data_IF_253212779084
#
_entry.id   IF_253212779084
#
_cell.length_a   1.000
_cell.length_b   1.000
_cell.length_c   1.000
_cell.angle_alpha   90.00
_cell.angle_beta   90.00
_cell.angle_gamma   90.00
#
_symmetry.space_group_name_H-M   'P 1'
#
loop_
_entity.id
_entity.type
_entity.pdbx_description
1 polymer ?
#
# COMPACT_ATOMS: atom_id res chain seq x y z
N UNK A 1 -9.98 21.66 -0.87
CA UNK A 1 -9.65 20.39 -1.31
C UNK A 1 -8.44 20.12 -1.41
N UNK A 2 -7.48 21.46 -1.31
CA UNK A 2 -6.17 21.04 -1.27
C UNK A 2 -5.11 20.62 -0.19
N UNK A 3 -5.92 21.45 1.16
CA UNK A 3 -5.39 21.37 2.57
C UNK A 3 -4.73 20.32 2.94
N UNK A 4 -5.48 19.29 2.66
CA UNK A 4 -5.29 17.96 3.42
C UNK A 4 -5.33 16.87 2.89
N UNK A 5 -4.52 16.64 1.40
CA UNK A 5 -4.51 15.60 0.58
C UNK A 5 -3.74 14.97 1.11
N UNK A 6 -4.24 13.06 0.71
CA UNK A 6 -3.63 12.44 1.08
C UNK A 6 -2.45 12.01 -0.08
N UNK A 7 -1.03 11.84 -0.04
CA UNK A 7 -0.02 11.82 -0.88
C UNK A 7 0.65 10.19 -1.15
N UNK A 8 0.84 9.46 -2.16
CA UNK A 8 1.17 8.33 -2.30
C UNK A 8 1.59 8.36 -3.30
N UNK A 9 2.93 8.11 -3.37
CA UNK A 9 3.87 7.92 -4.20
C UNK A 9 4.61 6.70 -4.71
N UNK A 10 4.51 6.14 -5.53
CA UNK A 10 5.62 5.01 -6.18
C UNK A 10 6.88 5.10 -7.34
N UNK A 11 7.52 3.97 -7.66
CA UNK A 11 8.21 4.21 -8.63
C UNK A 11 7.28 4.95 -9.79
N UNK A 12 6.69 4.13 -10.30
CA UNK A 12 5.53 4.64 -11.55
C UNK A 12 5.92 6.22 -11.59
N UNK A 13 4.61 6.63 -10.36
CA UNK A 13 4.58 8.06 -10.14
C UNK A 13 6.08 8.82 -10.27
N UNK A 14 7.31 8.64 -10.10
CA UNK A 14 8.60 9.19 -10.36
C UNK A 14 9.09 9.25 -11.45
N UNK A 15 8.90 8.05 -12.10
CA UNK A 15 9.16 8.13 -13.90
C UNK A 15 8.55 8.76 -14.95
N UNK A 16 7.25 8.98 -13.92
CA UNK A 16 6.46 9.76 -15.22
C UNK A 16 6.97 11.41 -14.78
N UNK A 17 7.48 12.13 -13.76
CA UNK A 17 8.51 13.03 -13.22
C UNK A 17 9.18 13.43 -13.99
N UNK A 18 9.72 12.65 -14.28
CA UNK A 18 11.17 12.52 -15.27
C UNK A 18 10.55 13.28 -16.61
N UNK A 19 11.09 14.71 -17.10
CA UNK A 19 10.45 15.31 -18.01
C UNK A 19 11.81 15.90 -18.90
N UNK A 20 12.30 15.97 -19.94
CA UNK A 20 12.96 16.31 -20.46
C UNK A 20 13.10 17.76 -21.23
N UNK A 21 13.13 19.10 -20.77
CA UNK A 21 12.24 20.41 -21.56
C UNK A 21 13.67 21.11 -21.81
N UNK A 22 13.67 21.03 -23.16
CA UNK A 22 15.00 22.10 -24.14
C UNK A 22 16.26 21.12 -24.05
N UNK A 23 16.05 20.21 -23.94
CA UNK A 23 16.78 18.96 -24.56
C UNK A 23 17.65 18.76 -23.24
N UNK A 24 17.23 19.78 -22.10
CA UNK A 24 18.08 18.94 -20.86
C UNK A 24 16.76 18.16 -19.91
N UNK A 25 17.42 17.29 -19.91
CA UNK A 25 16.69 16.16 -18.79
C UNK A 25 16.95 16.24 -17.47
N UNK A 26 15.45 16.89 -16.81
CA UNK A 26 15.93 17.36 -15.23
C UNK A 26 15.67 15.95 -14.30
N UNK A 27 16.34 15.86 -13.45
CA UNK A 27 16.02 14.28 -12.41
C UNK A 27 15.78 14.65 -11.34
N UNK A 28 15.12 15.93 -11.13
CA UNK A 28 13.94 16.48 -10.06
C UNK A 28 12.83 16.79 -10.38
N UNK A 29 11.70 16.22 -9.97
CA UNK A 29 10.65 16.46 -10.66
C UNK A 29 10.26 17.26 -9.42
N UNK A 30 9.15 18.05 -10.13
CA UNK A 30 8.11 18.49 -8.72
C UNK A 30 7.43 18.01 -7.72
N UNK A 31 7.39 16.36 -7.81
CA UNK A 31 7.07 15.76 -7.10
C UNK A 31 8.10 15.84 -5.96
N UNK A 32 9.54 15.60 -6.33
CA UNK A 32 10.60 15.55 -5.29
C UNK A 32 10.68 16.31 -4.28
N UNK A 33 10.37 17.20 -4.59
CA UNK A 33 10.30 18.48 -3.19
C UNK A 33 8.86 17.99 -2.40
N UNK A 34 8.09 17.86 -3.16
CA UNK A 34 6.76 17.58 -2.08
C UNK A 34 7.23 16.98 -1.29
N UNK A 35 8.27 15.44 -1.81
CA UNK A 35 7.73 14.36 -1.08
C UNK A 35 8.98 14.26 -0.07
N UNK A 36 10.00 15.09 -0.28
CA UNK A 36 11.36 15.80 0.29
C UNK A 36 12.46 14.70 0.29
N UNK A 37 12.52 14.50 -0.71
CA UNK A 37 13.87 13.70 -1.65
C UNK A 37 14.65 13.96 -2.39
N UNK A 38 15.39 13.46 -3.01
CA UNK A 38 16.52 13.91 -3.76
C UNK A 38 16.65 12.62 -4.76
N UNK A 39 16.31 12.53 -5.74
CA UNK A 39 17.05 10.86 -6.67
C UNK A 39 18.38 11.05 -6.72
N UNK A 40 19.07 9.89 -6.41
CA UNK A 40 20.30 9.67 -6.65
C UNK A 40 20.79 8.64 -7.51
N UNK A 41 19.68 7.67 -8.07
CA UNK A 41 20.00 6.48 -8.62
C UNK A 41 18.81 5.69 -9.19
N UNK A 42 18.94 4.27 -9.83
CA UNK A 42 18.37 3.22 -9.70
C UNK A 42 19.11 2.02 -9.70
N UNK A 43 18.28 1.02 -8.87
CA UNK A 43 18.76 -0.15 -8.67
C UNK A 43 17.55 -1.32 -9.33
N UNK A 44 18.24 -1.94 -10.54
CA UNK A 44 17.60 -3.09 -10.81
C UNK A 44 18.31 -4.76 -10.52
N UNK A 45 17.34 -5.58 -10.72
CA UNK A 45 17.80 -7.07 -10.47
C UNK A 45 17.62 -7.74 -9.07
N UNK A 46 16.38 -6.49 -8.29
CA UNK A 46 15.87 -6.99 -7.19
C UNK A 46 15.29 -8.16 -6.72
N UNK A 47 15.56 -9.19 -7.50
CA UNK A 47 14.73 -10.53 -7.62
C UNK A 47 15.68 -10.94 -6.32
N UNK A 48 14.80 -11.61 -4.75
CA UNK A 48 15.16 -12.39 -3.63
C UNK A 48 15.70 -11.36 -2.80
N UNK A 49 15.36 -10.22 -2.68
CA UNK A 49 15.80 -9.22 -1.55
C UNK A 49 14.60 -9.04 -0.95
N UNK A 50 14.99 -8.09 -0.18
CA UNK A 50 14.14 -8.02 1.24
C UNK A 50 14.05 -5.92 1.93
N UNK A 51 13.21 -5.57 2.49
CA UNK A 51 13.05 -4.51 3.16
C UNK A 51 13.08 -4.67 4.46
N UNK A 52 14.37 -4.46 5.02
CA UNK A 52 14.08 -4.63 6.41
C UNK A 52 13.38 -3.46 7.09
N UNK A 53 12.81 -4.28 8.67
CA UNK A 53 11.70 -2.98 9.38
C UNK A 53 13.44 -2.23 9.81
N UNK A 54 13.58 -0.85 10.21
CA UNK A 54 14.31 -0.34 11.25
C UNK A 54 13.42 0.23 12.19
N UNK A 55 12.09 0.28 12.57
CA UNK A 55 11.30 0.97 13.67
C UNK A 55 10.06 -0.24 13.47
N UNK A 56 10.32 -1.19 14.31
CA UNK A 56 8.58 -1.71 14.30
C UNK A 56 7.29 -1.06 14.86
N UNK A 57 7.81 0.09 15.84
CA UNK A 57 7.00 1.02 16.37
C UNK A 57 6.23 1.72 14.73
N UNK A 58 6.74 2.03 13.61
CA UNK A 58 6.58 2.92 12.49
C UNK A 58 4.84 3.06 12.23
N UNK A 59 4.07 3.57 12.26
CA UNK A 59 2.67 3.43 12.13
C UNK A 59 2.52 2.69 10.67
N UNK A 60 3.06 2.35 9.22
CA UNK A 60 3.38 2.04 8.43
C UNK A 60 3.77 0.55 8.79
N UNK A 61 3.79 -0.42 9.54
CA UNK A 61 4.46 -1.50 10.45
C UNK A 61 3.32 -1.96 11.13
N UNK A 62 2.07 -1.26 11.56
CA UNK A 62 1.37 -1.43 12.64
C UNK A 62 0.40 -2.91 12.25
N UNK A 63 0.55 -4.09 13.00
CA UNK A 63 0.33 -5.11 12.67
C UNK A 63 0.96 -5.68 11.82
N UNK A 64 2.18 -5.56 11.64
CA UNK A 64 3.32 -6.46 10.99
C UNK A 64 3.56 -7.72 11.95
N UNK A 65 3.73 -8.61 11.59
CA UNK A 65 3.56 -9.67 12.67
C UNK A 65 5.59 -9.60 13.47
N UNK A 66 5.51 -10.36 13.90
CA UNK A 66 7.21 -11.06 14.70
C UNK A 66 8.43 -11.35 13.25
N UNK A 67 8.62 -10.19 12.87
CA UNK A 67 9.18 -10.34 11.64
C UNK A 67 10.17 -8.74 11.41
N UNK A 68 11.58 -9.36 10.97
CA UNK A 68 12.20 -8.16 10.90
C UNK A 68 12.49 -7.75 9.07
N UNK A 69 11.51 -8.81 8.54
CA UNK A 69 11.90 -8.80 6.98
C UNK A 69 10.55 -8.86 6.00
N UNK A 70 10.33 -8.16 5.11
CA UNK A 70 9.27 -7.85 4.01
C UNK A 70 9.62 -8.41 2.68
N UNK A 71 9.27 -9.17 1.98
CA UNK A 71 9.77 -9.74 0.75
C UNK A 71 9.55 -8.03 -0.53
N UNK A 72 10.64 -8.39 -1.01
CA UNK A 72 11.25 -6.71 -1.81
C UNK A 72 11.46 -7.88 -3.24
N UNK A 73 10.82 -7.02 -4.57
CA UNK A 73 11.36 -7.67 -6.09
C UNK A 73 11.28 -5.85 -7.05
N UNK A 74 12.49 -6.31 -7.89
CA UNK A 74 11.94 -5.60 -9.17
C UNK A 74 13.11 -4.48 -9.21
N UNK A 75 12.95 -3.19 -9.33
CA UNK A 75 13.49 -1.76 -9.48
C UNK A 75 13.37 -1.16 -8.31
N UNK A 76 14.45 -0.65 -7.56
CA UNK A 76 14.26 0.61 -6.55
C UNK A 76 14.56 1.80 -7.45
N UNK A 77 14.27 2.76 -7.24
CA UNK A 77 14.63 4.40 -7.12
C UNK A 77 15.63 4.87 -5.50
N UNK A 78 17.03 4.68 -5.75
CA UNK A 78 17.67 5.08 -5.27
C UNK A 78 17.60 6.70 -4.69
N UNK A 79 17.34 7.32 -3.50
CA UNK A 79 17.03 8.57 -3.12
C UNK A 79 17.97 8.92 -2.06
N UNK A 80 18.17 10.15 -1.78
CA UNK A 80 18.66 10.47 -0.39
C UNK A 80 17.58 11.77 -0.38
N UNK A 81 16.90 10.76 1.25
CA UNK A 81 15.66 11.86 2.19
C UNK A 81 16.08 12.85 2.42
N UNK A 82 15.19 14.10 3.03
CA UNK A 82 15.87 15.30 3.44
C UNK A 82 15.85 14.84 5.03
N UNK A 83 15.89 15.51 6.30
CA UNK A 83 16.60 15.00 7.66
C UNK A 83 14.95 14.99 8.14
N UNK A 84 13.99 15.62 7.32
CA UNK A 84 13.20 15.86 8.34
C UNK A 84 11.73 14.33 8.08
N UNK A 85 12.62 13.38 6.97
CA UNK A 85 12.03 12.42 6.50
C UNK A 85 11.95 11.20 7.14
N UNK A 86 11.45 10.18 8.01
CA UNK A 86 11.26 9.15 8.69
C UNK A 86 11.64 7.60 7.35
N UNK A 87 12.36 7.25 7.91
CA UNK A 87 12.96 5.90 6.79
C UNK A 87 12.47 4.50 7.79
N UNK A 88 10.86 4.19 7.69
CA UNK A 88 10.68 2.86 8.28
C UNK A 88 11.84 1.71 7.94
N UNK A 89 11.86 1.58 6.15
CA UNK A 89 12.29 0.21 5.79
C UNK A 89 13.19 0.88 4.70
N UNK A 90 14.48 0.30 4.80
CA UNK A 90 15.79 -0.39 4.13
C UNK A 90 15.81 -1.37 3.37
N UNK A 91 16.45 -1.52 2.46
CA UNK A 91 17.51 -2.77 1.60
C UNK A 91 18.16 -3.50 1.89
N UNK A 92 17.81 -4.92 2.27
CA UNK A 92 18.65 -6.07 1.97
C UNK A 92 19.03 -6.48 0.18
N UNK A 93 19.93 -6.30 0.05
CA UNK A 93 19.82 -6.52 -1.80
C UNK A 93 20.18 -8.28 -1.66
N UNK A 94 19.97 -8.35 -2.63
CA UNK A 94 19.94 -9.82 -3.27
C UNK A 94 21.89 -10.52 -3.34
N UNK A 95 22.02 -11.44 -3.00
CA UNK A 95 23.30 -11.82 -2.72
C UNK A 95 23.89 -11.73 -4.17
N UNK A 96 23.16 -11.82 -5.24
CA UNK A 96 23.39 -12.09 -6.38
C UNK A 96 22.72 -11.19 -7.17
N UNK A 97 22.79 -10.75 -8.32
CA UNK A 97 22.46 -9.61 -8.75
C UNK A 97 21.68 -10.26 -10.37
N UNK A 98 20.35 -10.60 -10.25
CA UNK A 98 19.84 -11.50 -10.89
C UNK A 98 19.98 -10.79 -12.59
N UNK A 99 20.34 -11.03 -13.38
CA UNK A 99 20.41 -10.33 -15.14
C UNK A 99 19.04 -11.56 -15.57
N UNK A 100 18.44 -10.88 -16.43
CA UNK A 100 17.33 -11.64 -16.92
C UNK A 100 17.41 -13.16 -17.52
N UNK A 101 18.94 -13.82 -17.65
CA UNK A 101 18.80 -14.72 -18.38
C UNK A 101 19.38 -15.72 -17.77
N UNK A 102 19.42 -15.72 -16.19
CA UNK A 102 19.85 -16.48 -15.26
C UNK A 102 19.14 -17.71 -14.88
N UNK A 103 19.22 -18.88 -15.04
CA UNK A 103 18.54 -20.41 -15.00
C UNK A 103 18.71 -20.50 -13.42
N UNK A 104 18.04 -20.75 -12.45
CA UNK A 104 17.41 -21.92 -11.39
C UNK A 104 18.33 -21.21 -10.70
N UNK A 105 18.38 -19.94 -9.87
CA UNK A 105 19.04 -19.34 -8.47
C UNK A 105 18.34 -20.22 -7.33
N UNK A 106 18.53 -20.44 -6.65
CA UNK A 106 17.76 -20.79 -4.97
C UNK A 106 16.90 -19.31 -4.82
N UNK A 107 15.75 -19.55 -5.21
CA UNK A 107 14.60 -19.09 -4.44
C UNK A 107 14.74 -18.18 -3.16
N UNK A 108 15.76 -18.59 -2.53
CA UNK A 108 16.09 -18.02 -1.23
C UNK A 108 17.54 -16.94 -1.11
N UNK A 109 17.45 -15.88 -0.84
CA UNK A 109 18.47 -15.44 -0.80
C UNK A 109 19.06 -14.90 0.82
N UNK A 110 20.27 -15.62 1.09
CA UNK A 110 20.61 -15.51 2.01
C UNK A 110 21.19 -14.10 2.72
N UNK A 111 20.39 -13.27 3.60
CA UNK A 111 21.19 -11.60 3.80
C UNK A 111 22.65 -11.93 4.04
N UNK A 112 23.29 -11.40 3.19
CA UNK A 112 24.83 -11.18 3.18
C UNK A 112 25.16 -9.74 3.72
N UNK A 113 24.31 -8.90 3.67
CA UNK A 113 24.70 -7.31 3.86
C UNK A 113 23.33 -6.47 4.20
N UNK A 114 23.46 -5.66 5.01
CA UNK A 114 22.57 -4.61 5.22
C UNK A 114 22.55 -3.27 4.45
N UNK A 115 21.75 -2.28 4.25
CA UNK A 115 22.05 -0.93 3.46
C UNK A 115 21.37 0.14 4.34
N UNK A 116 21.67 1.26 4.62
CA UNK A 116 20.95 1.93 4.70
C UNK A 116 19.81 3.31 3.24
N UNK A 117 19.84 2.25 2.27
CA UNK A 117 19.13 2.49 0.98
C UNK A 117 17.49 2.71 1.23
N UNK A 118 16.56 3.74 1.54
CA UNK A 118 15.45 3.81 1.69
C UNK A 118 14.42 2.92 0.59
N UNK A 119 14.00 2.48 0.86
CA UNK A 119 12.70 1.45 0.64
C UNK A 119 11.43 2.13 0.61
N UNK A 120 10.93 2.72 1.74
CA UNK A 120 10.38 3.77 2.00
C UNK A 120 10.21 4.82 2.65
N UNK A 121 9.64 6.27 1.96
CA UNK A 121 10.26 6.95 3.50
C UNK A 121 8.32 7.65 3.51
N UNK A 122 8.38 8.34 5.04
CA UNK A 122 7.09 9.28 5.03
C UNK A 122 7.70 10.69 5.69
N UNK A 123 6.65 11.71 5.90
CA UNK A 123 7.16 12.46 6.51
C UNK A 123 5.33 13.90 6.60
N UNK A 124 5.95 15.25 6.48
CA UNK A 124 4.96 16.24 6.55
C UNK A 124 5.29 17.05 4.98
N UNK A 125 4.02 17.53 4.42
CA UNK A 125 4.53 18.73 3.24
C UNK A 125 3.50 19.52 3.57
N UNK A 126 3.83 20.77 3.96
CA UNK A 126 2.72 21.74 4.05
C UNK A 126 1.88 21.28 5.25
N UNK A 127 0.57 21.20 5.04
CA UNK A 127 -0.38 20.54 6.07
C UNK A 127 -0.60 19.23 6.17
N UNK A 128 -0.25 18.67 4.61
CA UNK A 128 -0.17 17.32 4.65
C UNK A 128 0.36 16.05 5.01
N UNK A 129 0.55 14.85 4.68
CA UNK A 129 1.56 14.10 5.07
C UNK A 129 1.24 13.05 3.73
N UNK A 130 2.67 12.51 3.59
CA UNK A 130 3.56 12.21 2.50
C UNK A 130 4.18 10.65 2.60
N UNK A 131 3.71 9.77 1.83
CA UNK A 131 4.86 8.32 2.06
C UNK A 131 5.01 8.17 0.97
N UNK A 132 6.17 8.06 0.59
CA UNK A 132 6.62 7.06 -0.56
C UNK A 132 7.39 6.24 -0.78
N UNK A 133 6.96 5.48 -1.32
CA UNK A 133 7.54 3.58 -2.12
C UNK A 133 8.62 3.47 -3.32
N UNK A 134 9.75 3.42 -2.20
CA UNK A 134 10.70 3.73 -4.03
C UNK A 134 10.95 2.32 -4.49
N UNK A 135 10.28 1.34 -4.21
CA UNK A 135 9.74 0.28 -5.36
C UNK A 135 8.38 0.44 -5.55
N UNK A 136 8.22 -1.16 -6.03
CA UNK A 136 6.68 -1.06 -6.48
C UNK A 136 5.56 -2.08 -5.41
N UNK A 137 5.67 -1.80 -4.17
CA UNK A 137 4.65 -2.80 -3.58
C UNK A 137 4.00 -2.78 -3.99
N UNK A 138 2.66 -2.66 -4.24
CA UNK A 138 1.33 -2.69 -4.61
C UNK A 138 1.59 -3.44 -5.96
N UNK A 139 2.57 -3.53 -6.95
CA UNK A 139 2.70 -4.96 -8.18
C UNK A 139 3.03 -6.10 -7.37
N UNK A 140 4.20 -6.01 -6.30
CA UNK A 140 4.14 -7.25 -5.40
C UNK A 140 3.32 -7.99 -4.94
N UNK A 141 2.27 -6.81 -4.29
CA UNK A 141 1.14 -7.29 -3.53
C UNK A 141 -0.07 -8.02 -4.26
N UNK A 142 -0.51 -7.36 -5.69
CA UNK A 142 -0.86 -7.79 -6.77
C UNK A 142 -0.46 -9.26 -7.15
N UNK A 143 0.76 -9.03 -7.70
CA UNK A 143 1.80 -10.78 -8.27
C UNK A 143 1.29 -11.74 -7.10
N UNK A 144 1.86 -11.65 -5.95
CA UNK A 144 2.21 -12.47 -4.78
C UNK A 144 1.06 -12.84 -3.59
N UNK A 145 0.02 -11.57 -3.04
CA UNK A 145 -0.80 -11.69 -2.61
C UNK A 145 0.17 -11.93 -0.96
N UNK A 146 1.34 -11.39 -0.97
CA UNK A 146 2.27 -10.84 0.77
C UNK A 146 0.69 -9.95 1.66
N UNK A 147 0.60 -11.10 2.02
CA UNK A 147 -0.25 -9.65 3.44
C UNK A 147 0.43 -8.83 3.70
N UNK A 148 1.69 -8.67 4.39
CA UNK A 148 2.94 -8.00 4.70
C UNK A 148 2.72 -6.55 3.74
N UNK A 149 2.57 -6.62 2.35
CA UNK A 149 3.06 -5.95 1.94
C UNK A 149 1.36 -5.08 1.53
N UNK A 150 -0.07 -6.14 1.64
CA UNK A 150 -1.27 -5.63 1.87
C UNK A 150 -1.20 -4.35 2.92
N UNK A 151 -0.81 -4.62 3.75
CA UNK A 151 -0.90 -4.38 5.46
C UNK A 151 0.00 -2.79 5.68
N UNK A 152 1.14 -2.47 4.84
CA UNK A 152 1.38 -1.59 5.06
C UNK A 152 1.39 -0.59 3.64
N UNK A 153 0.61 -0.99 2.53
CA UNK A 153 0.14 0.05 1.78
C UNK A 153 -1.53 0.57 2.45
N UNK A 154 -2.33 -0.50 3.20
CA UNK A 154 -3.32 -0.20 3.96
C UNK A 154 -2.60 1.27 4.91
N UNK A 155 -1.37 0.81 6.14
CA UNK A 155 -0.93 1.76 6.69
C UNK A 155 -0.87 2.84 6.37
N UNK A 156 -0.04 2.75 5.19
CA UNK A 156 0.22 4.15 4.42
C UNK A 156 -0.65 5.18 3.98
N UNK A 157 -2.09 4.34 3.67
CA UNK A 157 -3.24 5.30 3.31
C UNK A 157 -3.52 5.88 4.85
N UNK A 158 -4.13 4.51 5.52
CA UNK A 158 -4.39 5.08 6.97
C UNK A 158 -3.50 6.35 7.66
N UNK A 159 -2.65 6.53 7.79
CA UNK A 159 -1.29 7.33 8.31
C UNK A 159 -1.56 8.41 7.72
N UNK A 160 -1.84 8.64 6.16
CA UNK A 160 -1.27 9.69 5.48
C UNK A 160 -2.69 10.53 5.15
N UNK A 161 -3.62 9.61 5.16
CA UNK A 161 -5.29 10.38 5.87
C UNK A 161 -5.47 11.35 6.73
N UNK A 162 -4.58 10.72 7.85
CA UNK A 162 -4.52 11.62 8.97
C UNK A 162 -5.93 11.88 10.01
N UNK A 163 -6.67 11.47 9.41
CA UNK A 163 -8.41 11.32 10.26
C UNK A 163 -9.06 9.79 9.75
N UNK A 164 -10.00 9.68 10.68
CA UNK A 164 -10.68 8.04 10.91
C UNK A 164 -10.80 7.62 9.58
N UNK A 165 -10.90 6.63 9.07
CA UNK A 165 -11.86 5.97 7.84
C UNK A 165 -13.35 6.20 7.89
N UNK A 166 -14.19 6.57 7.00
CA UNK A 166 -15.25 7.11 6.85
C UNK A 166 -16.29 5.41 6.84
N UNK A 167 -15.45 4.50 6.49
CA UNK A 167 -15.89 3.02 6.59
C UNK A 167 -14.77 2.42 7.04
N UNK A 168 -14.73 0.81 7.84
CA UNK A 168 -13.89 0.40 8.05
C UNK A 168 -14.68 -1.38 7.74
N UNK A 169 -14.15 -1.83 7.38
CA UNK A 169 -15.00 -3.56 7.12
C UNK A 169 -13.86 -4.64 7.54
N UNK A 170 -14.87 -5.22 8.52
CA UNK A 170 -13.88 -6.47 9.09
C UNK A 170 -14.33 -7.70 8.11
N UNK A 171 -13.61 -8.25 6.60
CA UNK A 171 -14.02 -9.37 6.15
C UNK A 171 -12.05 -9.21 5.64
N UNK A 172 -12.49 -10.76 5.01
CA UNK A 172 -11.55 -11.40 4.21
C UNK A 172 -11.25 -10.12 2.95
N UNK A 173 -10.06 -10.51 2.53
CA UNK A 173 -9.27 -9.55 1.66
C UNK A 173 -9.77 -9.30 -0.08
N UNK A 174 -10.46 -10.24 -0.23
CA UNK A 174 -11.65 -10.34 -1.65
C UNK A 174 -12.45 -9.77 -1.20
N UNK A 175 -13.09 -8.93 -0.46
CA UNK A 175 -14.53 -8.47 -0.39
C UNK A 175 -14.33 -7.28 -0.75
N UNK A 176 -14.64 -6.93 -1.77
CA UNK A 176 -14.92 -5.32 -1.86
C UNK A 176 -15.65 -4.21 -1.31
N UNK A 177 -15.43 -3.56 -0.90
CA UNK A 177 -16.69 -2.62 -0.28
C UNK A 177 -16.58 -1.08 -0.67
N UNK A 178 -17.93 -0.72 -0.85
CA UNK A 178 -18.12 0.76 -1.73
C UNK A 178 -19.22 1.43 -0.48
N UNK A 179 -18.89 2.82 -0.20
CA UNK A 179 -19.86 3.42 0.41
C UNK A 179 -20.25 4.78 -0.74
N UNK A 180 -21.74 4.40 -0.53
CA UNK A 180 -22.59 5.29 -1.57
C UNK A 180 -23.56 6.27 -0.10
N UNK A 181 -23.04 7.28 -0.30
CA UNK A 181 -24.20 7.84 0.53
C UNK A 181 -25.12 9.10 -0.19
N UNK A 182 -26.72 9.49 0.11
CA UNK A 182 -28.01 10.02 -0.44
C UNK A 182 -28.37 10.76 1.04
N UNK A 183 -28.86 11.50 0.80
CA UNK A 183 -29.63 12.37 1.54
C UNK A 183 -30.60 11.66 2.46
N UNK A 184 -30.17 11.51 3.87
CA UNK A 184 -31.05 10.53 4.44
C UNK A 184 -30.55 9.20 4.96
N UNK A 185 -29.75 8.71 3.85
CA UNK A 185 -29.60 7.24 3.97
C UNK A 185 -28.16 7.00 3.40
N UNK A 186 -27.30 6.14 3.79
CA UNK A 186 -26.06 5.86 3.45
C UNK A 186 -26.46 4.16 2.62
N UNK A 187 -25.69 3.82 2.02
CA UNK A 187 -25.78 2.60 1.37
C UNK A 187 -24.35 1.70 0.96
N UNK A 188 -23.76 0.48 2.23
CA UNK A 188 -22.58 -0.43 1.40
C UNK A 188 -22.66 -1.42 0.47
N UNK A 189 -22.27 -1.24 -0.17
CA UNK A 189 -22.19 -2.25 -1.50
C UNK A 189 -20.69 -3.61 -0.46
N UNK A 190 -21.12 -4.63 -0.42
CA UNK A 190 -20.09 -6.00 -0.52
C UNK A 190 -20.31 -6.74 -1.08
N UNK A 191 -18.85 -6.95 -1.90
CA UNK A 191 -18.34 -7.76 -2.90
C UNK A 191 -17.64 -8.66 -2.61
N UNK A 192 -18.68 -9.99 -2.37
CA UNK A 192 -17.59 -11.30 -2.61
C UNK A 192 -17.03 -11.36 -3.88
N UNK A 193 -15.44 -11.13 -3.94
CA UNK A 193 -15.14 -11.66 -5.16
C UNK A 193 -14.19 -12.64 -5.07
N UNK A 194 -13.88 -13.57 -4.50
CA UNK A 194 -12.80 -14.62 -4.57
C UNK A 194 -11.94 -14.95 -5.88
N UNK A 195 -11.26 -14.03 -6.06
CA UNK A 195 -10.18 -14.09 -7.21
C UNK A 195 -9.22 -14.77 -7.21
N UNK A 196 -8.86 -16.11 -7.73
CA UNK A 196 -7.63 -16.66 -7.59
C UNK A 196 -6.79 -16.61 -8.88
N UNK A 197 -5.53 -15.66 -8.42
CA UNK A 197 -4.60 -15.96 -9.27
C UNK A 197 -3.96 -17.19 -9.65
N UNK A 198 -3.17 -17.82 -10.57
CA UNK A 198 -2.66 -18.78 -10.85
C UNK A 198 -0.83 -17.94 -11.03
N UNK A 199 -0.35 -18.59 -10.15
CA UNK A 199 0.96 -17.80 -10.49
C UNK A 199 1.66 -17.82 -11.86
N UNK A 200 1.82 -17.17 -12.49
CA UNK A 200 2.49 -16.68 -13.81
C UNK A 200 1.77 -16.33 -15.27
N UNK A 201 -0.23 -16.32 -14.75
CA UNK A 201 -0.57 -16.08 -16.25
C UNK A 201 -0.96 -14.83 -16.73
N UNK A 202 -1.06 -13.75 -15.35
CA UNK A 202 -1.49 -12.66 -15.71
C UNK A 202 -3.19 -12.49 -15.73
N UNK A 203 -3.29 -13.37 -16.24
CA UNK A 203 -5.40 -13.82 -16.11
C UNK A 203 -5.77 -13.99 -14.51
N UNK A 204 -7.09 -13.44 -14.07
CA UNK A 204 -7.52 -13.86 -12.63
C UNK A 204 -8.11 -14.97 -13.22
N UNK A 205 -8.37 -16.07 -12.64
CA UNK A 205 -9.23 -16.56 -12.55
C UNK A 205 -10.46 -16.81 -11.80
N UNK A 206 -11.70 -16.44 -11.87
CA UNK A 206 -13.17 -16.81 -10.83
C UNK A 206 -12.96 -18.13 -10.30
N UNK A 207 -12.95 -18.51 -8.93
CA UNK A 207 -13.28 -18.87 -8.29
C UNK A 207 -14.89 -19.66 -8.84
N UNK A 208 -14.60 -20.87 -9.13
CA UNK A 208 -16.21 -21.74 -9.69
C UNK A 208 -17.04 -22.04 -8.44
N UNK A 209 -16.46 -21.66 -7.39
CA UNK A 209 -17.28 -22.29 -5.78
C UNK A 209 -17.35 -20.76 -5.23
N UNK A 210 -18.16 -19.80 -4.85
CA UNK A 210 -18.13 -18.89 -4.01
C UNK A 210 -18.33 -19.57 -2.54
N UNK A 211 -17.23 -19.20 -2.03
CA UNK A 211 -17.80 -19.33 -0.18
C UNK A 211 -18.43 -18.24 0.41
N UNK A 212 -19.45 -18.91 0.96
CA UNK A 212 -20.43 -17.77 1.80
C UNK A 212 -19.58 -17.26 2.86
N UNK A 213 -19.85 -16.07 2.82
CA UNK A 213 -19.31 -15.18 4.09
C UNK A 213 -20.30 -14.85 5.10
N UNK A 214 -19.93 -14.79 6.44
CA UNK A 214 -21.17 -14.93 8.00
C UNK A 214 -19.90 -13.61 8.55
N UNK A 215 -20.58 -12.62 9.54
CA UNK A 215 -20.12 -12.39 10.26
C UNK A 215 -19.01 -11.25 9.94
N UNK A 216 -19.69 -10.36 8.50
CA UNK A 216 -18.49 -9.17 8.24
C UNK A 216 -19.40 -8.05 9.50
N UNK A 217 -18.51 -7.45 9.28
CA UNK A 217 -18.53 -6.21 11.04
C UNK A 217 -18.11 -5.12 9.58
N UNK A 218 -19.38 -3.96 9.93
CA UNK A 218 -19.52 -2.35 8.99
C UNK A 218 -19.06 -1.69 10.05
N UNK A 219 -18.03 -0.93 10.02
CA UNK A 219 -17.66 0.59 10.96
C UNK A 219 -18.28 1.26 10.22
N UNK A 220 -18.93 2.42 10.64
CA UNK A 220 -19.34 3.85 10.07
C UNK A 220 -18.98 5.07 10.46
N UNK A 221 -17.76 6.08 9.90
CA UNK A 221 -17.84 7.02 11.01
C UNK A 221 -19.45 8.25 10.57
N UNK A 222 -20.15 9.00 11.69
CA UNK A 222 -20.92 9.30 11.48
C UNK A 222 -20.38 10.56 11.78
N UNK A 223 -21.48 12.04 10.56
CA UNK A 223 -21.07 13.48 11.15
C UNK A 223 -21.62 13.46 12.64
N UNK A 224 -21.09 14.84 13.25
CA UNK A 224 -21.72 15.19 14.57
C UNK A 224 -23.11 15.33 14.52
N UNK A 225 -24.05 14.58 15.21
CA UNK A 225 -25.59 14.45 15.33
C UNK A 225 -26.01 13.92 14.90
N UNK A 226 -25.68 13.23 13.81
CA UNK A 226 -25.80 11.94 13.03
C UNK A 226 -26.56 10.91 13.99
N UNK A 227 -27.71 9.59 13.54
CA UNK A 227 -27.69 8.72 13.97
C UNK A 227 -28.54 7.41 13.34
N UNK A 228 -27.98 6.56 13.21
CA UNK A 228 -28.69 5.54 12.73
C UNK A 228 -29.76 5.21 13.04
N UNK A 229 -30.94 4.95 12.35
CA UNK A 229 -32.21 4.68 13.39
C UNK A 229 -32.38 3.41 12.65
N UNK A 230 -32.26 2.82 11.41
CA UNK A 230 -32.38 1.19 10.88
C UNK A 230 -31.06 0.75 10.11
N UNK A 231 -30.65 -0.17 10.23
CA UNK A 231 -29.85 -0.96 9.29
C UNK A 231 -30.72 -2.29 8.81
N UNK A 232 -30.48 -2.43 7.27
CA UNK A 232 -31.10 -4.00 7.12
C UNK A 232 -30.09 -4.41 5.49
N UNK A 233 -30.26 -5.26 5.06
CA UNK A 233 -29.68 -5.70 3.90
C UNK A 233 -30.52 -5.84 3.10
N UNK A 234 -30.50 -5.03 1.94
CA UNK A 234 -30.80 -4.83 0.85
C UNK A 234 -31.66 -5.87 0.04
N UNK A 235 -30.69 -7.08 0.00
CA UNK A 235 -31.29 -7.94 -1.15
C UNK A 235 -31.82 -8.68 -0.27
N UNK A 236 -32.17 -8.68 1.16
CA UNK A 236 -33.51 -9.81 2.07
C UNK A 236 -34.08 -9.00 2.72
N UNK A 237 -33.88 -7.94 2.90
CA UNK A 237 -34.58 -6.91 3.46
C UNK A 237 -34.58 -7.20 5.20
N UNK A 238 -33.78 -8.06 5.66
CA UNK A 238 -33.70 -8.52 7.16
C UNK A 238 -32.74 -7.30 7.72
N UNK A 239 -33.54 -7.06 9.21
CA UNK A 239 -32.74 -6.05 9.77
C UNK A 239 -31.60 -6.53 10.39
N UNK A 240 -30.48 -5.36 10.42
CA UNK A 240 -29.52 -5.24 10.71
C UNK A 240 -29.27 -5.37 12.52
N UNK A 241 -28.12 -6.11 13.39
CA UNK A 241 -27.61 -5.14 14.66
C UNK A 241 -27.09 -4.24 14.21
N UNK A 242 -27.65 -2.70 14.78
CA UNK A 242 -26.50 -1.75 14.74
C UNK A 242 -26.20 -1.57 16.60
N UNK A 243 -24.98 -1.20 16.32
CA UNK A 243 -24.57 -0.50 17.78
C UNK A 243 -24.02 0.83 17.77
N UNK A 244 -24.36 1.46 18.43
CA UNK A 244 -23.80 2.91 17.93
C UNK A 244 -22.98 3.76 19.63
N UNK A 245 -21.97 3.97 20.18
CA UNK A 245 -21.38 4.56 20.46
C UNK A 245 -21.26 5.83 20.65
#
# INVERSE_FOLDING_TARGET
>A
HHEHGLRIANLASFDAGAYTLDGVTRRTGALDRMMGVRRTGRREGLKSSYARIEDAADPLLEGIGDTDLIPNEGALVEIAPDAQRVVPLTLIPPVIAHSGATISIPEYSAIKETTDIPVAVRGTHGKGRVVYFCNQPELLFYRYGFPDLGRVLANAVRWALAEPAVIDVDAPDFVEATLMTQPGRRMVHLVNFPVSKPLNTGWRHMGRTLVPLADITVSLALGSGERVREARAATTEQPLAVQQD
#
